data_IF_878430656423
#
_entry.id   IF_878430656423
#
_cell.length_a   1.000
_cell.length_b   1.000
_cell.length_c   1.000
_cell.angle_alpha   90.00
_cell.angle_beta   90.00
_cell.angle_gamma   90.00
#
_symmetry.space_group_name_H-M   'P 1'
#
loop_
_entity.id
_entity.type
_entity.pdbx_description
1 polymer ?
#
# COMPACT_ATOMS: atom_id res chain seq x y z
N UNK A 1 11.76 -2.87 -4.06
CA UNK A 1 10.73 -3.94 -4.88
C UNK A 1 9.78 -3.74 -5.71
N UNK A 2 9.40 -2.18 -6.24
CA UNK A 2 8.87 -1.80 -7.36
C UNK A 2 9.70 -1.89 -8.72
N UNK A 3 11.03 -1.11 -8.31
CA UNK A 3 11.66 -0.92 -9.43
C UNK A 3 11.83 -2.59 -10.08
N UNK A 4 12.08 -3.55 -9.25
CA UNK A 4 12.03 -5.45 -9.71
C UNK A 4 11.05 -5.73 -10.22
N UNK A 5 9.84 -5.17 -9.81
CA UNK A 5 8.66 -5.29 -10.59
C UNK A 5 8.69 -4.73 -11.78
N UNK A 6 9.04 -3.87 -12.23
CA UNK A 6 8.84 -2.71 -13.43
C UNK A 6 9.96 -3.74 -14.25
N UNK A 7 11.44 -3.73 -13.85
CA UNK A 7 12.21 -4.64 -14.78
C UNK A 7 11.34 -5.96 -15.02
N UNK A 8 10.94 -6.87 -14.29
CA UNK A 8 10.23 -8.11 -14.52
C UNK A 8 9.21 -7.82 -15.38
N UNK A 9 7.99 -7.27 -15.71
CA UNK A 9 7.23 -6.86 -16.32
C UNK A 9 7.56 -6.38 -17.96
N UNK A 10 8.87 -5.78 -17.82
CA UNK A 10 9.53 -5.19 -19.01
C UNK A 10 10.30 -6.32 -19.52
N UNK A 11 10.91 -7.43 -19.07
CA UNK A 11 11.62 -8.51 -19.73
C UNK A 11 10.60 -9.34 -20.14
N UNK A 12 9.22 -9.73 -19.96
CA UNK A 12 7.72 -10.57 -19.96
C UNK A 12 7.04 -9.41 -20.82
N UNK A 13 6.97 -8.24 -21.30
CA UNK A 13 5.78 -7.77 -22.10
C UNK A 13 4.93 -7.30 -21.42
N UNK A 14 4.61 -7.05 -20.56
CA UNK A 14 3.18 -7.32 -19.52
C UNK A 14 3.07 -6.12 -18.95
N UNK A 15 1.87 -5.50 -18.80
CA UNK A 15 1.98 -4.26 -18.54
C UNK A 15 1.76 -4.05 -16.81
N UNK A 16 2.82 -3.05 -15.74
CA UNK A 16 3.06 -3.12 -14.77
C UNK A 16 1.91 -2.18 -14.38
N UNK A 17 1.20 -2.81 -13.14
CA UNK A 17 0.39 -2.17 -12.41
C UNK A 17 0.88 -1.66 -10.89
N UNK A 18 0.34 -0.78 -10.55
CA UNK A 18 1.40 -0.32 -9.03
C UNK A 18 -0.40 0.49 -8.51
N UNK A 19 -0.94 -0.14 -7.52
CA UNK A 19 -1.98 0.39 -6.16
C UNK A 19 -1.66 0.55 -4.83
N UNK A 20 -1.42 1.77 -4.66
CA UNK A 20 -1.21 1.92 -2.73
C UNK A 20 -2.62 2.13 -2.02
N UNK A 21 -2.47 1.14 -1.15
CA UNK A 21 -3.21 1.04 -0.61
C UNK A 21 -2.89 2.27 0.74
N UNK A 22 -3.42 3.39 1.22
CA UNK A 22 -2.63 4.33 1.82
C UNK A 22 -3.69 4.48 3.16
N UNK A 23 -3.23 5.16 4.44
CA UNK A 23 -3.58 5.03 5.71
C UNK A 23 -2.88 6.16 6.61
N UNK A 24 -3.75 7.23 6.36
CA UNK A 24 -2.51 7.87 7.37
C UNK A 24 -2.59 8.28 8.52
N UNK A 25 -2.98 7.79 9.35
CA UNK A 25 -3.54 7.22 10.58
C UNK A 25 -2.97 6.57 11.13
N UNK A 26 -2.50 6.91 12.55
CA UNK A 26 -1.47 5.91 13.67
C UNK A 26 -2.47 5.40 14.38
N UNK A 27 -3.54 6.11 15.20
CA UNK A 27 -4.55 5.60 15.94
C UNK A 27 -4.79 4.13 15.13
N UNK A 28 -5.85 4.12 14.19
CA UNK A 28 -6.32 3.73 13.40
C UNK A 28 -5.74 2.10 12.87
N UNK A 29 -4.39 2.62 12.24
CA UNK A 29 -3.32 1.18 12.14
C UNK A 29 -3.16 0.56 13.36
N UNK A 30 -2.77 1.34 14.56
CA UNK A 30 -2.65 0.55 15.71
C UNK A 30 -3.56 -0.22 16.60
N UNK A 31 -4.94 0.29 15.91
CA UNK A 31 -6.49 -0.43 16.78
C UNK A 31 -6.05 -2.12 15.59
N UNK A 32 -6.12 -1.84 13.98
CA UNK A 32 -6.04 -2.63 13.16
C UNK A 32 -4.79 -3.87 13.60
N UNK A 33 -3.60 -3.31 14.48
CA UNK A 33 -2.16 -4.21 15.02
C UNK A 33 -2.64 -4.66 16.04
N UNK A 34 -3.44 -4.35 16.87
CA UNK A 34 -3.68 -4.84 18.03
C UNK A 34 -5.23 -6.09 17.81
N UNK A 35 -6.09 -6.25 17.15
CA UNK A 35 -7.56 -6.41 17.02
C UNK A 35 -7.50 -7.88 15.84
N UNK A 36 -6.18 -7.89 14.90
CA UNK A 36 -5.54 -8.86 14.22
C UNK A 36 -5.04 -10.10 15.27
N UNK A 37 -4.89 -11.32 14.55
CA UNK A 37 -4.15 -12.42 14.88
C UNK A 37 -2.74 -12.28 14.68
N UNK A 38 -2.13 -12.20 15.53
CA UNK A 38 -0.87 -11.75 15.45
C UNK A 38 -0.06 -12.74 15.11
N UNK A 39 1.12 -12.70 13.95
CA UNK A 39 2.45 -13.92 13.77
C UNK A 39 3.44 -13.62 14.69
N UNK A 40 4.71 -14.51 14.73
CA UNK A 40 5.41 -14.24 15.62
C UNK A 40 6.45 -13.36 15.47
N UNK A 41 6.37 -12.78 13.91
CA UNK A 41 7.18 -11.88 12.95
C UNK A 41 6.80 -10.59 12.79
N UNK A 42 5.51 -10.86 13.18
CA UNK A 42 4.86 -9.20 12.85
C UNK A 42 4.81 -8.06 14.44
N UNK A 43 5.28 -6.74 13.99
CA UNK A 43 4.67 -6.01 14.84
C UNK A 43 3.47 -5.51 15.81
N UNK A 44 3.36 -5.27 16.96
CA UNK A 44 2.29 -5.42 17.65
C UNK A 44 1.47 -3.85 17.64
N UNK A 45 2.35 -2.37 17.71
CA UNK A 45 2.57 -1.78 16.92
C UNK A 45 3.49 -1.29 16.29
N UNK A 46 2.92 0.71 16.17
CA UNK A 46 3.97 1.60 15.62
C UNK A 46 4.01 2.23 17.37
N UNK A 47 5.65 2.21 17.41
CA UNK A 47 6.36 2.87 18.67
C UNK A 47 5.81 4.75 18.90
N UNK A 48 6.15 5.07 17.66
CA UNK A 48 6.27 6.65 17.19
C UNK A 48 5.66 7.57 16.22
N UNK A 49 5.34 8.42 16.38
CA UNK A 49 4.24 9.22 15.19
C UNK A 49 5.34 9.49 14.44
N UNK A 50 6.95 10.01 14.72
CA UNK A 50 8.02 10.46 14.03
C UNK A 50 8.37 8.61 13.18
N UNK A 51 8.16 7.61 13.57
CA UNK A 51 8.61 6.56 12.71
C UNK A 51 7.79 6.30 12.14
N UNK A 52 6.75 6.68 12.07
CA UNK A 52 5.20 6.27 11.29
C UNK A 52 5.43 7.25 9.92
N UNK A 53 5.54 8.11 10.41
CA UNK A 53 5.94 9.86 9.41
C UNK A 53 6.96 9.44 8.70
N UNK A 54 7.96 8.79 8.40
CA UNK A 54 9.32 8.46 8.40
C UNK A 54 8.75 7.03 7.42
N UNK A 55 8.46 6.52 7.70
CA UNK A 55 7.71 4.95 7.55
C UNK A 55 6.87 4.99 5.90
N UNK A 56 5.76 6.21 6.24
CA UNK A 56 4.79 6.58 5.37
C UNK A 56 6.04 7.40 4.33
N UNK A 57 6.49 8.54 4.72
CA UNK A 57 7.01 9.32 3.35
C UNK A 57 8.55 8.51 2.55
N UNK A 58 8.73 7.36 3.22
CA UNK A 58 9.58 6.11 3.25
C UNK A 58 9.05 5.19 1.82
N UNK A 59 7.92 5.15 1.34
CA UNK A 59 7.09 4.30 0.97
C UNK A 59 7.75 4.64 -0.92
N UNK A 60 8.48 3.85 -1.46
CA UNK A 60 8.86 3.91 -3.04
C UNK A 60 7.60 3.82 -3.82
N UNK A 61 7.09 4.73 -4.73
CA UNK A 61 6.51 4.99 -5.95
C UNK A 61 6.70 4.45 -7.36
N UNK A 62 6.59 4.30 -8.07
CA UNK A 62 6.95 3.96 -9.81
C UNK A 62 6.88 5.82 -10.18
N UNK A 63 8.26 5.71 -10.20
CA UNK A 63 8.51 7.41 -11.10
C UNK A 63 7.99 7.92 -12.53
N UNK A 64 7.63 6.81 -13.31
CA UNK A 64 7.41 7.04 -14.59
C UNK A 64 6.35 6.27 -15.24
N UNK A 65 6.12 6.08 -14.03
CA UNK A 65 4.41 4.90 -14.65
C UNK A 65 3.16 5.45 -13.77
N UNK A 66 1.91 5.39 -14.41
CA UNK A 66 0.49 6.18 -13.43
C UNK A 66 0.32 5.18 -12.63
N UNK A 67 -0.32 5.50 -11.46
CA UNK A 67 -0.35 4.47 -10.17
C UNK A 67 -1.83 5.09 -9.65
N UNK A 68 -2.28 4.16 -8.71
CA UNK A 68 -3.38 4.57 -8.38
C UNK A 68 -2.90 4.65 -6.36
N UNK A 69 -3.62 5.32 -5.98
CA UNK A 69 -3.50 5.21 -4.25
C UNK A 69 -5.07 5.56 -3.66
N UNK A 70 -5.79 4.16 -3.46
CA UNK A 70 -6.75 4.35 -2.85
C UNK A 70 -6.76 4.52 -1.12
N UNK A 71 -8.04 4.98 -0.60
CA UNK A 71 -7.54 5.13 0.99
C UNK A 71 -8.46 3.85 1.86
N UNK A 72 -7.58 3.53 2.16
CA UNK A 72 -8.02 1.97 3.10
C UNK A 72 -8.77 2.18 4.49
N UNK A 73 -9.00 3.67 4.79
CA UNK A 73 -9.89 3.78 5.99
C UNK A 73 -11.24 3.50 5.70
N UNK A 74 -11.64 3.32 4.30
CA UNK A 74 -12.88 3.25 3.66
C UNK A 74 -13.28 1.62 3.70
N UNK A 75 -14.45 1.24 3.53
CA UNK A 75 -14.74 -0.19 3.71
C UNK A 75 -14.24 -0.58 2.03
N UNK A 76 -14.02 -1.59 1.84
CA UNK A 76 -13.49 -2.44 0.57
C UNK A 76 -14.51 -1.73 -0.54
N UNK A 77 -14.85 -1.90 -0.52
CA UNK A 77 -16.96 -1.93 -1.69
C UNK A 77 -16.70 -0.34 -2.15
N UNK A 78 -16.16 1.01 -1.19
CA UNK A 78 -15.58 2.58 -1.95
C UNK A 78 -14.74 2.32 -2.58
N UNK A 79 -13.42 2.03 -2.58
CA UNK A 79 -12.44 1.98 -3.56
C UNK A 79 -12.47 0.75 -4.47
N UNK A 80 -12.68 -0.33 -4.16
CA UNK A 80 -12.82 -1.57 -4.77
C UNK A 80 -12.84 -1.66 -6.49
N UNK A 81 -14.26 -0.50 -6.81
CA UNK A 81 -14.17 0.10 -8.26
C UNK A 81 -13.33 0.45 -8.91
N UNK A 82 -12.98 1.32 -7.87
CA UNK A 82 -11.87 2.24 -8.83
C UNK A 82 -10.44 1.57 -8.61
N UNK A 83 -9.98 0.23 -7.90
CA UNK A 83 -8.89 -0.21 -8.26
C UNK A 83 -9.39 -1.44 -9.44
N UNK A 84 -10.59 -1.60 -9.76
CA UNK A 84 -10.92 -2.71 -10.81
C UNK A 84 -10.91 -1.53 -12.10
N UNK A 85 -11.84 -0.48 -12.17
CA UNK A 85 -11.20 0.04 -13.35
C UNK A 85 -10.03 0.72 -13.78
N UNK A 86 -8.90 0.90 -12.64
CA UNK A 86 -7.82 0.93 -12.85
C UNK A 86 -6.86 -0.25 -13.45
N UNK A 87 -7.64 -1.61 -13.32
CA UNK A 87 -6.68 -2.67 -13.32
C UNK A 87 -7.55 -2.91 -14.96
N UNK A 88 -8.49 -2.25 -15.05
CA UNK A 88 -8.75 -3.20 -16.60
C UNK A 88 -8.25 -1.82 -17.94
N UNK A 89 -7.81 -0.53 -17.58
CA UNK A 89 -7.10 0.01 -17.84
C UNK A 89 -5.63 -0.71 -18.75
#
# INVERSE_FOLDING_TARGET
MVEKGIKLSNKHGVKYKYIECYLNDMEEINMRLQTRKRLVSQIEKVESEVAFKKWLNGSKRPLNSEYLIVNSSEPLERYAEKMMNYISR
#
